data_IF_910446379057
#
_entry.id   IF_910446379057
#
_cell.length_a   1.000
_cell.length_b   1.000
_cell.length_c   1.000
_cell.angle_alpha   90.00
_cell.angle_beta   90.00
_cell.angle_gamma   90.00
#
_symmetry.space_group_name_H-M   'P 1'
#
loop_
_entity.id
_entity.type
_entity.pdbx_description
1 polymer ?
#
# COMPACT_ATOMS: atom_id res chain seq x y z
N UNK A 1 12.44 -23.76 -14.20
CA UNK A 1 11.18 -22.64 -14.17
C UNK A 1 11.58 -21.96 -14.98
N UNK A 2 11.09 -21.39 -16.62
CA UNK A 2 11.27 -20.23 -17.24
C UNK A 2 10.75 -18.88 -16.47
N UNK A 3 11.62 -18.16 -17.07
CA UNK A 3 11.69 -16.71 -16.10
C UNK A 3 9.78 -16.20 -16.23
N UNK A 4 9.70 -16.39 -17.51
CA UNK A 4 8.32 -16.02 -18.07
C UNK A 4 7.25 -16.93 -16.63
N UNK A 5 7.40 -17.74 -16.46
CA UNK A 5 6.43 -18.46 -15.70
C UNK A 5 6.98 -18.46 -14.53
N UNK A 6 7.59 -17.72 -14.05
CA UNK A 6 8.21 -17.18 -12.53
C UNK A 6 7.26 -15.73 -12.09
N UNK A 7 7.53 -14.54 -13.43
CA UNK A 7 6.86 -13.98 -13.55
C UNK A 7 5.16 -13.83 -13.28
N UNK A 8 5.10 -14.91 -14.50
CA UNK A 8 3.55 -15.10 -13.88
C UNK A 8 2.86 -15.58 -12.58
N UNK A 9 3.77 -16.49 -12.08
CA UNK A 9 3.29 -17.22 -10.30
C UNK A 9 3.46 -15.68 -9.56
N UNK A 10 4.38 -14.90 -10.02
CA UNK A 10 4.20 -14.07 -8.98
C UNK A 10 3.32 -12.70 -9.08
N UNK A 11 3.11 -12.60 -10.45
CA UNK A 11 2.08 -11.16 -11.06
C UNK A 11 0.28 -11.64 -9.89
N UNK A 12 0.63 -12.95 -9.94
CA UNK A 12 -1.09 -13.79 -9.93
C UNK A 12 -0.85 -13.38 -8.11
N UNK A 13 0.08 -13.57 -7.53
CA UNK A 13 0.38 -13.07 -6.22
C UNK A 13 -0.04 -12.28 -5.70
N UNK A 14 0.99 -10.99 -6.62
CA UNK A 14 1.08 -9.60 -6.43
C UNK A 14 -0.44 -9.10 -6.32
N UNK A 15 -1.29 -9.34 -7.70
CA UNK A 15 -2.70 -9.34 -7.98
C UNK A 15 -2.99 -9.69 -7.20
N UNK A 16 -3.64 -10.55 -6.31
CA UNK A 16 -4.23 -11.33 -5.17
C UNK A 16 -4.45 -10.53 -3.99
N UNK A 17 -3.02 -10.39 -3.94
CA UNK A 17 -2.77 -9.47 -2.27
C UNK A 17 -3.47 -7.88 -2.64
N UNK A 18 -2.75 -7.21 -3.37
CA UNK A 18 -3.18 -5.83 -3.37
C UNK A 18 -4.85 -5.84 -3.60
N UNK A 19 -5.45 -6.67 -4.39
CA UNK A 19 -6.77 -6.43 -4.88
C UNK A 19 -7.50 -6.51 -3.48
N UNK A 20 -6.97 -8.09 -2.52
CA UNK A 20 -7.57 -7.96 -1.55
C UNK A 20 -7.66 -7.02 -0.23
N UNK A 21 -6.40 -6.30 -0.51
CA UNK A 21 -6.23 -5.21 0.52
C UNK A 21 -6.87 -3.94 0.15
N UNK A 22 -7.17 -3.62 -1.01
CA UNK A 22 -8.14 -2.78 -1.92
C UNK A 22 -9.65 -2.54 -1.85
N UNK A 23 -10.28 -3.81 -1.98
CA UNK A 23 -11.42 -4.08 -1.84
C UNK A 23 -12.22 -3.47 -0.76
N UNK A 24 -11.73 -3.30 0.59
CA UNK A 24 -12.18 -3.41 1.04
C UNK A 24 -12.65 -1.47 1.69
N UNK A 25 -11.89 -0.68 0.75
CA UNK A 25 -12.87 0.57 1.48
C UNK A 25 -13.59 0.89 0.37
N UNK A 26 -14.23 0.91 -0.36
CA UNK A 26 -15.21 1.11 -0.74
C UNK A 26 -16.77 0.69 -0.44
N UNK A 27 -16.64 -0.68 0.15
CA UNK A 27 -17.12 -1.17 0.98
C UNK A 27 -17.71 -1.26 2.47
N UNK A 28 -16.85 -0.10 2.52
CA UNK A 28 -17.15 0.06 4.28
C UNK A 28 -18.66 1.18 4.73
N UNK A 29 -19.75 1.20 3.54
CA UNK A 29 -20.63 1.72 4.29
C UNK A 29 -21.92 0.15 4.29
N UNK A 30 -21.05 -0.11 3.15
CA UNK A 30 -21.98 -1.44 2.90
C UNK A 30 -22.09 -2.77 4.22
N UNK A 31 -20.99 -2.70 4.44
CA UNK A 31 -20.61 -3.44 5.72
C UNK A 31 -21.06 -3.48 6.97
N UNK A 32 -20.76 -1.92 7.08
CA UNK A 32 -21.43 -1.13 8.22
C UNK A 32 -22.80 -1.12 8.87
N UNK A 33 -23.95 -1.19 6.98
CA UNK A 33 -25.08 -1.32 7.27
C UNK A 33 -25.63 -2.75 7.80
N UNK A 34 -25.06 -4.25 7.15
CA UNK A 34 -25.16 -5.28 7.15
C UNK A 34 -24.72 -5.85 8.76
N UNK A 35 -23.29 -5.35 9.00
CA UNK A 35 -23.36 -5.69 10.77
C UNK A 35 -23.48 -4.91 11.59
N UNK A 36 -24.91 -4.00 11.43
CA UNK A 36 -25.27 -3.10 12.05
C UNK A 36 -24.21 -2.20 12.91
N UNK A 37 -23.28 -1.69 12.25
CA UNK A 37 -21.83 -1.03 12.84
C UNK A 37 -21.87 0.57 12.06
N UNK A 38 -21.35 1.13 12.89
CA UNK A 38 -20.99 2.46 12.53
C UNK A 38 -19.90 3.23 11.29
N UNK A 39 -19.70 3.54 10.18
CA UNK A 39 -18.53 3.78 9.17
C UNK A 39 -17.77 3.99 9.23
N UNK A 40 -17.36 4.60 10.64
CA UNK A 40 -16.48 5.04 11.27
C UNK A 40 -15.68 3.72 12.08
N UNK A 41 -16.30 2.72 12.52
CA UNK A 41 -16.27 1.72 13.31
C UNK A 41 -15.72 0.50 12.25
N UNK A 42 -16.56 0.58 11.15
CA UNK A 42 -16.05 -0.25 10.24
C UNK A 42 -14.92 0.31 9.47
N UNK A 43 -14.30 1.58 9.03
CA UNK A 43 -13.41 1.89 8.23
C UNK A 43 -12.12 1.45 9.20
N UNK A 44 -12.10 1.31 10.69
CA UNK A 44 -10.81 0.89 11.28
C UNK A 44 -10.54 -0.48 10.74
N UNK A 45 -11.56 -1.66 10.20
CA UNK A 45 -11.05 -2.93 9.09
C UNK A 45 -9.89 -2.43 8.26
N UNK A 46 -9.36 -1.37 7.87
CA UNK A 46 -8.55 -0.92 6.77
C UNK A 46 -7.32 -0.65 7.70
N UNK A 47 -7.39 -0.09 8.93
CA UNK A 47 -6.26 -0.18 9.98
C UNK A 47 -5.64 -1.04 10.79
N UNK A 48 -6.50 -2.34 10.68
CA UNK A 48 -6.66 -3.27 11.48
C UNK A 48 -5.89 -4.71 10.28
N UNK A 49 -6.04 -3.91 9.06
CA UNK A 49 -5.15 -4.96 8.09
C UNK A 49 -3.78 -4.30 7.96
N UNK A 50 -3.70 -2.70 7.73
CA UNK A 50 -2.22 -2.09 7.58
C UNK A 50 -1.45 -2.69 8.66
N UNK A 51 -2.06 -2.45 9.80
CA UNK A 51 -1.07 -2.55 11.11
C UNK A 51 -0.23 -3.31 10.94
N UNK A 52 -0.97 -4.72 11.30
CA UNK A 52 -0.19 -6.16 11.17
C UNK A 52 0.86 -6.35 9.87
N UNK A 53 0.34 -5.75 8.37
CA UNK A 53 1.21 -5.26 7.33
C UNK A 53 2.51 -4.92 7.64
N UNK A 54 2.16 -3.89 8.46
CA UNK A 54 3.86 -3.31 9.22
C UNK A 54 4.63 -3.73 9.31
N UNK A 55 4.33 -4.73 10.91
CA UNK A 55 4.90 -5.61 11.37
C UNK A 55 5.81 -6.59 11.30
N UNK A 56 5.44 -7.18 9.86
CA UNK A 56 5.59 -8.25 9.51
C UNK A 56 6.57 -7.88 8.49
N UNK A 57 7.05 -5.98 8.20
CA UNK A 57 7.61 -6.14 6.84
C UNK A 57 8.93 -6.47 7.53
N UNK A 58 9.36 -6.44 8.84
CA UNK A 58 11.17 -6.42 8.98
C UNK A 58 11.06 -7.90 9.55
N UNK A 59 9.81 -8.97 9.13
CA UNK A 59 10.70 -9.97 10.05
C UNK A 59 10.64 -10.86 8.66
N UNK A 60 10.00 -10.44 7.41
CA UNK A 60 9.91 -11.31 6.29
C UNK A 60 11.45 -11.42 5.75
N UNK A 61 12.49 -10.86 5.69
CA UNK A 61 13.61 -10.73 4.88
C UNK A 61 14.33 -12.20 5.71
N UNK A 62 14.62 -12.04 7.16
CA UNK A 62 14.96 -12.87 8.01
C UNK A 62 14.25 -14.55 7.97
N UNK A 63 13.15 -14.22 7.53
CA UNK A 63 12.46 -15.65 7.68
C UNK A 63 12.34 -16.15 6.53
N UNK A 64 12.54 -15.31 5.75
CA UNK A 64 12.61 -15.76 3.88
C UNK A 64 14.17 -16.30 3.80
N UNK A 65 15.00 -16.12 3.96
CA UNK A 65 16.51 -16.35 4.13
C UNK A 65 16.23 -17.62 5.14
N UNK A 66 15.89 -17.76 6.02
CA UNK A 66 15.95 -18.90 6.98
C UNK A 66 15.08 -20.19 6.72
N UNK A 67 13.93 -19.83 6.37
CA UNK A 67 12.62 -20.90 5.73
C UNK A 67 13.11 -21.17 4.67
N UNK A 68 13.48 -20.48 3.52
CA UNK A 68 12.82 -20.20 2.01
C UNK A 68 11.76 -19.29 1.28
N UNK A 69 12.31 -18.37 0.41
CA UNK A 69 11.35 -17.72 0.25
C UNK A 69 10.21 -18.18 -0.63
N UNK A 70 10.27 -19.61 -1.20
CA UNK A 70 9.21 -20.35 -1.56
C UNK A 70 7.94 -20.72 -0.60
N UNK A 71 8.54 -21.11 0.74
CA UNK A 71 8.10 -21.96 1.65
C UNK A 71 7.24 -20.74 2.54
N UNK A 72 7.73 -19.56 2.70
CA UNK A 72 7.12 -18.58 3.36
C UNK A 72 5.52 -17.89 2.12
N UNK A 73 6.19 -17.70 1.16
CA UNK A 73 5.09 -17.15 -0.04
C UNK A 73 3.95 -18.14 0.08
N UNK A 74 4.00 -19.57 0.02
CA UNK A 74 3.04 -20.64 -0.08
C UNK A 74 2.36 -20.23 2.08
N UNK A 75 3.01 -20.53 2.73
CA UNK A 75 2.71 -19.54 3.50
C UNK A 75 2.04 -19.12 4.21
N UNK A 76 2.11 -17.29 3.29
CA UNK A 76 1.28 -16.37 3.18
C UNK A 76 0.08 -16.44 2.68
N UNK A 77 0.11 -16.89 1.57
CA UNK A 77 -0.60 -17.06 0.26
C UNK A 77 -2.06 -17.91 0.94
N UNK A 78 -1.50 -19.04 1.75
CA UNK A 78 -2.39 -20.16 2.32
C UNK A 78 -3.12 -19.47 3.56
N UNK A 79 -2.19 -18.76 4.09
CA UNK A 79 -2.80 -17.87 5.73
C UNK A 79 -4.20 -17.13 4.78
N UNK A 80 -4.07 -16.52 3.55
CA UNK A 80 -4.45 -15.10 3.22
C UNK A 80 -5.57 -15.85 2.91
N UNK A 81 -5.40 -16.68 1.87
CA UNK A 81 -6.48 -17.69 1.50
C UNK A 81 -7.82 -17.57 2.55
N UNK A 82 -7.48 -18.62 3.57
CA UNK A 82 -7.92 -18.90 5.02
C UNK A 82 -8.90 -18.09 5.68
N UNK A 83 -8.03 -16.94 5.46
CA UNK A 83 -8.88 -15.75 6.16
C UNK A 83 -9.56 -14.76 5.26
N UNK A 84 -9.38 -14.73 3.94
CA UNK A 84 -10.33 -13.93 2.97
C UNK A 84 -11.90 -15.18 3.37
N UNK A 85 -11.87 -16.56 3.06
CA UNK A 85 -12.80 -17.38 3.15
C UNK A 85 -13.27 -17.16 4.51
N UNK A 86 -12.86 -17.09 5.27
CA UNK A 86 -13.29 -16.55 6.84
C UNK A 86 -14.17 -15.62 6.66
N UNK A 87 -13.47 -14.53 6.21
CA UNK A 87 -14.41 -13.43 5.74
C UNK A 87 -15.52 -13.20 5.41
N UNK A 88 -15.87 -14.39 4.36
CA UNK A 88 -17.28 -14.30 3.72
C UNK A 88 -18.31 -15.52 4.88
N UNK A 89 -17.80 -15.92 5.50
CA UNK A 89 -18.34 -16.47 6.81
C UNK A 89 -18.69 -15.20 8.13
N UNK A 90 -18.04 -14.37 7.88
CA UNK A 90 -17.91 -13.27 9.38
C UNK A 90 -19.05 -12.81 9.96
N UNK A 91 -19.55 -13.23 11.17
CA UNK A 91 -21.15 -13.20 11.70
C UNK A 91 -21.21 -12.08 12.26
N UNK A 92 -20.21 -11.00 11.90
CA UNK A 92 -20.19 -9.50 13.04
C UNK A 92 -18.90 -8.98 12.66
N UNK A 93 -18.49 -7.85 13.13
CA UNK A 93 -17.79 -6.98 13.29
C UNK A 93 -16.33 -7.33 13.26
N UNK A 94 -16.45 -7.44 15.21
CA UNK A 94 -15.73 -8.40 15.94
C UNK A 94 -14.53 -9.27 14.91
N UNK A 95 -15.05 -10.56 14.86
CA UNK A 95 -14.95 -11.59 13.91
C UNK A 95 -14.04 -11.26 12.50
N UNK A 96 -14.57 -10.24 11.79
CA UNK A 96 -14.09 -9.49 10.59
C UNK A 96 -12.78 -8.85 10.85
N UNK A 97 -13.04 -7.91 12.45
CA UNK A 97 -11.63 -7.20 12.20
C UNK A 97 -10.57 -8.61 12.94
N UNK A 98 -10.53 -9.59 13.43
CA UNK A 98 -9.72 -10.43 13.67
C UNK A 98 -8.99 -10.71 12.45
N UNK A 99 -9.87 -11.64 11.62
CA UNK A 99 -9.54 -12.02 10.36
C UNK A 99 -8.75 -10.97 9.54
N UNK A 100 -9.31 -9.34 9.54
CA UNK A 100 -8.39 -8.53 8.62
C UNK A 100 -7.02 -8.64 9.08
N UNK A 101 -6.89 -8.47 10.69
CA UNK A 101 -5.43 -8.55 11.60
C UNK A 101 -4.70 -9.72 10.74
N UNK A 102 -5.15 -10.95 10.72
CA UNK A 102 -4.63 -11.84 10.56
C UNK A 102 -4.21 -11.90 8.79
N UNK A 103 -5.21 -11.79 8.08
CA UNK A 103 -4.60 -11.53 6.33
C UNK A 103 -3.72 -10.27 6.40
N UNK A 104 -3.95 -8.95 6.99
CA UNK A 104 -3.20 -7.99 6.77
C UNK A 104 -1.38 -8.50 6.79
N UNK A 105 -1.22 -9.21 8.01
CA UNK A 105 -0.07 -10.34 8.39
C UNK A 105 0.46 -11.45 7.49
N UNK A 106 -0.84 -11.98 6.71
CA UNK A 106 -0.69 -12.78 5.87
C UNK A 106 -0.04 -12.01 4.10
N UNK A 107 -0.99 -10.94 4.12
CA UNK A 107 -0.61 -10.48 2.65
C UNK A 107 0.86 -9.86 2.65
N UNK A 108 1.43 -9.11 3.55
CA UNK A 108 2.49 -8.52 3.72
C UNK A 108 3.92 -9.18 3.17
N UNK A 109 3.57 -10.67 3.19
CA UNK A 109 4.71 -11.41 2.66
C UNK A 109 4.40 -11.48 0.97
N UNK A 110 3.85 -11.23 0.54
CA UNK A 110 3.49 -11.45 -0.88
C UNK A 110 4.38 -10.55 -2.18
N UNK A 111 4.37 -9.09 -1.80
CA UNK A 111 5.35 -8.55 -2.74
C UNK A 111 6.79 -8.62 -2.10
N UNK A 112 7.50 -7.89 -0.80
CA UNK A 112 8.60 -7.99 -0.85
C UNK A 112 9.54 -9.68 -1.44
N UNK A 113 8.67 -10.74 -0.95
CA UNK A 113 9.23 -11.98 -1.42
C UNK A 113 9.19 -11.79 -3.01
N UNK A 114 7.90 -11.49 -3.25
CA UNK A 114 8.30 -11.85 -5.01
C UNK A 114 9.07 -11.30 -5.65
N UNK A 115 9.30 -9.80 -4.91
CA UNK A 115 10.91 -8.85 -5.67
C UNK A 115 12.18 -9.83 -5.40
N UNK A 116 12.36 -9.74 -3.93
CA UNK A 116 13.46 -11.10 -3.66
C UNK A 116 13.30 -12.44 -4.43
N UNK A 117 12.78 -13.31 -4.80
CA UNK A 117 12.68 -14.35 -5.99
C UNK A 117 12.94 -13.79 -7.08
N UNK A 118 12.43 -12.62 -7.78
CA UNK A 118 13.08 -11.91 -9.26
C UNK A 118 14.29 -11.72 -9.02
N UNK A 119 15.12 -11.08 -7.88
CA UNK A 119 16.29 -11.05 -7.68
C UNK A 119 17.04 -11.78 -7.91
N UNK A 120 16.76 -12.86 -7.35
CA UNK A 120 17.29 -14.22 -6.97
C UNK A 120 17.61 -15.40 -8.26
N UNK A 121 16.07 -15.22 -9.02
CA UNK A 121 16.12 -16.28 -10.14
C UNK A 121 16.29 -15.30 -11.86
N UNK A 122 15.96 -13.81 -11.91
CA UNK A 122 16.25 -13.87 -12.81
C UNK A 122 17.52 -12.52 -13.49
N UNK A 123 18.36 -13.39 -14.41
CA UNK A 123 19.53 -12.36 -14.79
C UNK A 123 19.58 -11.29 -14.95
N UNK A 124 20.73 -10.20 -14.12
CA UNK A 124 20.95 -8.77 -14.05
C UNK A 124 19.81 -7.93 -15.49
N UNK A 125 20.47 -8.69 -16.79
CA UNK A 125 20.36 -7.54 -17.79
C UNK A 125 18.79 -8.01 -18.44
N UNK A 126 17.66 -9.05 -17.31
CA UNK A 126 16.53 -9.24 -17.87
C UNK A 126 15.78 -8.64 -16.19
N UNK A 127 16.52 -8.57 -15.29
CA UNK A 127 15.74 -8.14 -14.06
C UNK A 127 14.73 -6.58 -14.18
N UNK A 128 15.20 -5.91 -14.77
CA UNK A 128 14.48 -4.67 -14.65
C UNK A 128 13.18 -4.97 -15.61
N UNK A 129 13.16 -5.52 -16.32
CA UNK A 129 12.07 -5.95 -17.39
C UNK A 129 11.00 -6.83 -16.65
N UNK A 130 11.57 -7.52 -15.47
CA UNK A 130 10.45 -8.82 -14.95
C UNK A 130 9.86 -7.84 -13.93
N UNK A 131 10.47 -6.99 -13.06
CA UNK A 131 10.77 -6.35 -12.00
C UNK A 131 9.14 -5.45 -12.71
N UNK A 132 9.15 -4.32 -13.92
CA UNK A 132 8.25 -3.96 -14.51
C UNK A 132 6.92 -4.62 -14.73
N UNK A 133 7.14 -5.67 -15.37
CA UNK A 133 5.97 -6.60 -15.61
C UNK A 133 5.22 -6.83 -14.11
N UNK A 134 6.02 -7.57 -12.78
CA UNK A 134 5.44 -7.68 -11.73
C UNK A 134 4.72 -6.05 -11.30
N UNK A 135 5.67 -5.32 -11.64
CA UNK A 135 4.59 -3.80 -10.95
C UNK A 135 3.19 -3.98 -11.41
N UNK A 136 3.04 -3.93 -12.80
CA UNK A 136 2.07 -3.83 -13.72
C UNK A 136 0.77 -4.34 -12.89
N UNK A 137 1.10 -5.83 -12.31
CA UNK A 137 -0.14 -6.58 -12.04
C UNK A 137 -0.11 -6.19 -10.74
N UNK A 138 0.83 -5.54 -9.77
CA UNK A 138 0.64 -4.92 -8.40
C UNK A 138 -0.25 -3.80 -8.45
N UNK A 139 -0.38 -2.67 -9.77
CA UNK A 139 -1.03 -1.58 -9.85
C UNK A 139 -2.70 -1.72 -10.22
N UNK A 140 -2.67 -2.89 -11.23
CA UNK A 140 -3.89 -3.19 -11.85
C UNK A 140 -5.01 -4.20 -10.67
N UNK A 141 -4.33 -5.00 -10.07
CA UNK A 141 -4.40 -5.18 -8.70
C UNK A 141 -5.20 -4.00 -7.87
N UNK A 142 -4.66 -3.18 -7.66
CA UNK A 142 -4.85 -2.12 -6.95
C UNK A 142 -6.63 -1.10 -7.54
N UNK A 143 -5.69 -1.05 -8.41
CA UNK A 143 -6.55 -0.73 -9.50
C UNK A 143 -8.30 -1.68 -9.41
N UNK A 144 -7.91 -2.44 -10.06
CA UNK A 144 -9.32 -3.60 -10.07
C UNK A 144 -9.60 -3.57 -8.28
N UNK A 145 -9.04 -3.55 -7.27
CA UNK A 145 -9.52 -3.65 -5.93
C UNK A 145 -10.35 -2.43 -5.61
N UNK A 146 -10.12 -1.39 -6.14
CA UNK A 146 -11.25 -0.29 -5.45
C UNK A 146 -12.39 -0.19 -6.42
N UNK A 147 -11.80 -0.34 -7.59
CA UNK A 147 -12.91 -0.10 -8.75
C UNK A 147 -14.07 -1.00 -8.84
N UNK A 148 -13.33 -1.87 -8.80
CA UNK A 148 -14.34 -3.33 -9.24
C UNK A 148 -15.32 -3.83 -7.83
N UNK A 149 -14.04 -3.78 -6.79
CA UNK A 149 -15.01 -4.47 -5.50
C UNK A 149 -15.91 -3.42 -5.19
N UNK A 150 -16.02 -2.16 -5.62
CA UNK A 150 -17.65 -1.07 -4.94
C UNK A 150 -18.15 -1.55 -5.71
N UNK A 151 -18.27 -1.85 -7.16
CA UNK A 151 -19.29 -2.11 -8.02
C UNK A 151 -20.10 -3.38 -7.96
N UNK A 152 -19.20 -4.59 -7.87
CA UNK A 152 -19.09 -5.82 -7.17
C UNK A 152 -20.22 -5.85 -6.43
N UNK A 153 -19.30 -4.79 -4.87
CA UNK A 153 -20.36 -4.95 -3.69
C UNK A 153 -21.54 -4.89 -3.92
N UNK A 154 -21.95 -3.88 -4.63
CA UNK A 154 -23.45 -3.20 -5.04
C UNK A 154 -24.72 -4.66 -5.66
N UNK A 155 -23.66 -5.27 -6.37
CA UNK A 155 -24.32 -6.14 -7.31
C UNK A 155 -24.64 -7.94 -6.33
N UNK A 156 -23.67 -8.40 -5.97
CA UNK A 156 -23.42 -9.71 -5.00
C UNK A 156 -22.76 -9.71 -3.41
N UNK A 157 -23.08 -8.20 -2.78
CA UNK A 157 -22.82 -8.00 -1.47
C UNK A 157 -21.14 -7.94 -1.19
N UNK A 158 -20.55 -7.57 -0.23
CA UNK A 158 -19.68 -7.83 0.33
C UNK A 158 -18.96 -8.79 0.33
N UNK A 159 -19.93 -9.47 1.29
CA UNK A 159 -19.27 -11.36 0.94
C UNK A 159 -19.18 -11.87 0.01
N UNK A 160 -19.86 -11.52 -1.32
CA UNK A 160 -19.27 -12.18 -2.59
C UNK A 160 -18.10 -11.47 -3.58
N UNK A 161 -17.75 -10.13 -2.94
CA UNK A 161 -16.25 -9.52 -3.07
C UNK A 161 -15.23 -10.32 -2.32
N UNK A 162 -15.43 -10.70 -0.92
CA UNK A 162 -14.45 -11.25 -0.42
C UNK A 162 -14.35 -12.92 -0.94
N UNK A 163 -15.45 -13.24 -1.51
CA UNK A 163 -15.54 -14.86 -1.98
C UNK A 163 -14.47 -14.74 -3.26
N UNK A 164 -14.54 -13.65 -4.10
CA UNK A 164 -13.94 -13.37 -5.37
C UNK A 164 -12.40 -12.96 -5.15
N UNK A 165 -12.15 -12.32 -3.68
CA UNK A 165 -10.50 -12.42 -3.35
C UNK A 165 -10.04 -13.76 -2.85
N UNK A 166 -11.08 -14.12 -2.30
CA UNK A 166 -10.70 -15.74 -1.80
C UNK A 166 -10.06 -16.57 -3.12
N UNK A 167 -11.01 -16.90 -4.31
CA UNK A 167 -11.19 -17.42 -5.05
C UNK A 167 -9.47 -17.15 -6.21
N UNK A 168 -9.01 -15.57 -6.19
CA UNK A 168 -8.01 -15.03 -7.15
C UNK A 168 -7.11 -15.83 -6.09
N UNK A 169 -7.07 -15.71 -4.59
CA UNK A 169 -6.22 -16.52 -3.84
C UNK A 169 -6.03 -17.38 -4.21
N UNK A 170 -6.59 -18.44 -3.39
CA UNK A 170 -6.83 -19.84 -4.20
C UNK A 170 -5.70 -20.37 -5.61
N UNK A 171 -6.05 -19.64 -6.55
CA UNK A 171 -5.42 -19.26 -7.83
C UNK A 171 -4.14 -19.55 -8.10
N UNK A 172 -3.95 -18.05 -7.28
CA UNK A 172 -2.56 -17.49 -7.05
C UNK A 172 -1.54 -18.66 -6.18
N UNK A 173 -2.07 -19.40 -4.70
CA UNK A 173 -1.89 -20.08 -4.31
C UNK A 173 -1.55 -21.95 -4.96
N UNK A 174 -2.47 -21.74 -5.81
CA UNK A 174 -2.20 -23.04 -6.33
C UNK A 174 -0.83 -23.14 -7.75
N UNK A 175 -0.94 -21.35 -8.07
CA UNK A 175 0.01 -22.15 -9.25
C UNK A 175 1.59 -21.83 -8.34
N UNK A 176 1.53 -21.26 -6.96
CA UNK A 176 2.93 -21.23 -6.68
C UNK A 176 3.06 -22.49 -5.89
N UNK A 177 2.15 -23.37 -5.31
CA UNK A 177 2.54 -24.70 -5.58
C UNK A 177 3.28 -25.20 -6.35
N UNK A 178 2.52 -25.00 -7.35
CA UNK A 178 3.08 -25.92 -8.51
C UNK A 178 3.61 -25.47 -9.39
N UNK A 179 4.33 -24.73 -9.34
CA UNK A 179 5.76 -23.79 -9.98
C UNK A 179 6.69 -24.15 -8.89
N UNK A 180 6.27 -23.84 -7.72
CA UNK A 180 7.18 -24.23 -7.00
C UNK A 180 7.76 -25.47 -6.06
N UNK A 181 7.22 -26.49 -6.54
CA UNK A 181 7.52 -28.05 -6.46
C UNK A 181 9.26 -28.16 -6.54
N UNK A 182 9.40 -28.64 -5.35
CA UNK A 182 10.82 -29.28 -4.91
C UNK A 182 12.24 -28.22 -4.59
N UNK A 183 11.27 -26.77 -4.42
CA UNK A 183 12.57 -25.68 -4.22
C UNK A 183 12.14 -25.77 -2.25
N UNK A 184 13.02 -26.19 -1.79
CA UNK A 184 13.40 -25.33 -0.75
C UNK A 184 15.25 -26.03 0.09
N UNK A 185 15.33 -24.53 -0.39
CA UNK A 185 17.25 -24.23 0.19
C UNK A 185 16.65 -23.20 1.61
N UNK A 186 16.63 -23.44 2.52
CA UNK A 186 16.68 -22.91 4.11
C UNK A 186 17.91 -22.21 4.68
N UNK A 187 18.57 -21.20 4.46
CA UNK A 187 19.42 -20.50 5.14
C UNK A 187 19.75 -20.74 6.95
N UNK A 188 20.51 -20.51 7.20
CA UNK A 188 20.09 -20.35 8.44
C UNK A 188 19.67 -19.34 9.17
N UNK A 189 18.58 -19.35 10.54
CA UNK A 189 18.15 -17.86 10.74
C UNK A 189 18.85 -17.47 11.95
N UNK A 190 19.45 -15.99 11.18
CA UNK A 190 20.56 -15.27 12.02
C UNK A 190 19.80 -14.01 12.58
N UNK A 191 18.67 -13.88 13.57
CA UNK A 191 18.16 -12.57 14.23
C UNK A 191 19.53 -12.01 14.46
N UNK A 192 20.61 -12.23 14.90
CA UNK A 192 21.72 -11.41 15.54
C UNK A 192 21.81 -10.13 14.29
N UNK A 193 22.16 -10.93 13.42
CA UNK A 193 22.89 -10.30 12.26
C UNK A 193 21.69 -9.32 11.90
N UNK A 194 20.62 -9.41 11.84
CA UNK A 194 19.40 -8.87 11.09
C UNK A 194 19.39 -7.70 11.87
N UNK A 195 18.76 -8.02 13.60
CA UNK A 195 19.29 -7.03 14.26
C UNK A 195 20.12 -5.60 14.47
N UNK A 196 21.60 -6.01 14.02
CA UNK A 196 22.29 -4.95 13.97
C UNK A 196 22.41 -4.48 13.12
N UNK A 197 22.30 -5.13 11.53
CA UNK A 197 21.76 -4.60 10.70
C UNK A 197 20.84 -3.15 11.05
N UNK A 198 19.55 -3.40 11.45
CA UNK A 198 18.76 -2.71 11.81
C UNK A 198 19.09 -1.62 12.72
N UNK A 199 19.73 -1.89 13.43
CA UNK A 199 20.17 -0.98 14.81
C UNK A 199 21.05 0.14 14.12
N UNK A 200 21.82 -0.33 13.17
CA UNK A 200 22.66 0.23 12.24
C UNK A 200 22.25 1.15 11.40
N UNK A 201 21.33 0.76 10.72
CA UNK A 201 20.30 1.69 10.20
C UNK A 201 19.66 2.95 10.90
N UNK A 202 18.76 2.18 12.17
CA UNK A 202 18.34 3.11 13.04
C UNK A 202 18.98 4.50 13.71
N UNK A 203 20.49 3.96 13.69
CA UNK A 203 21.70 4.98 14.21
C UNK A 203 21.82 6.09 12.86
N UNK A 204 21.18 5.93 11.66
CA UNK A 204 21.61 6.74 10.78
C UNK A 204 20.14 8.15 10.59
N UNK A 205 20.64 9.06 11.28
CA UNK A 205 19.87 10.22 10.98
C UNK A 205 19.06 10.77 9.80
N UNK A 206 19.70 10.81 8.61
CA UNK A 206 19.13 10.59 7.40
C UNK A 206 18.14 9.55 7.03
N UNK A 207 18.47 8.41 7.89
CA UNK A 207 17.10 7.39 7.70
C UNK A 207 16.30 6.88 8.17
N UNK A 208 16.17 7.73 9.67
CA UNK A 208 15.05 7.94 10.72
C UNK A 208 14.33 9.28 10.12
N UNK A 209 15.09 10.82 9.32
CA UNK A 209 14.37 11.48 8.28
C UNK A 209 13.45 11.09 7.35
N UNK A 210 13.80 9.77 6.63
CA UNK A 210 12.91 8.96 5.67
C UNK A 210 12.04 8.84 6.03
N UNK A 211 12.34 7.67 7.22
CA UNK A 211 11.04 6.85 8.21
C UNK A 211 9.88 8.32 8.60
N UNK A 212 10.53 8.93 8.97
CA UNK A 212 9.36 10.05 9.32
C UNK A 212 8.98 10.46 8.44
N UNK A 213 9.27 10.91 7.28
CA UNK A 213 8.35 11.32 6.34
C UNK A 213 7.52 10.31 5.37
N UNK A 214 7.88 9.46 5.29
CA UNK A 214 6.84 8.36 4.47
C UNK A 214 5.80 8.03 5.57
N UNK A 215 5.90 7.76 7.22
CA UNK A 215 5.40 8.25 7.90
C UNK A 215 4.18 9.15 8.22
N UNK A 216 4.66 10.03 8.22
CA UNK A 216 3.64 11.49 8.05
C UNK A 216 2.76 11.58 6.78
N UNK A 217 3.28 10.87 5.73
CA UNK A 217 3.12 11.18 4.30
C UNK A 217 1.78 10.21 4.12
N UNK A 218 1.96 9.22 4.82
CA UNK A 218 0.97 7.88 4.62
C UNK A 218 0.00 8.14 5.55
N UNK A 219 -0.13 8.70 6.88
CA UNK A 219 -0.76 9.62 7.69
C UNK A 219 -1.39 10.44 7.25
N UNK A 220 -1.36 11.53 6.44
CA UNK A 220 -1.76 12.36 5.80
C UNK A 220 -2.42 11.65 4.50
N UNK A 221 -2.42 11.19 4.48
CA UNK A 221 -2.91 10.43 2.21
C UNK A 221 -4.05 9.53 2.75
N UNK A 222 -3.57 8.56 3.14
CA UNK A 222 -4.33 7.20 3.52
C UNK A 222 -6.00 7.34 4.66
N UNK A 223 -5.82 8.28 5.66
CA UNK A 223 -6.99 8.62 6.42
C UNK A 223 -8.09 8.89 5.47
N UNK A 224 -8.18 9.07 4.28
CA UNK A 224 -9.39 9.29 3.13
C UNK A 224 -10.32 8.27 3.01
N UNK A 225 -9.33 7.29 2.29
CA UNK A 225 -9.49 6.28 1.80
C UNK A 225 -11.37 5.39 2.51
N UNK A 226 -11.25 5.13 3.29
CA UNK A 226 -12.08 4.00 3.84
C UNK A 226 -13.37 4.91 4.08
N UNK A 227 -13.40 6.10 3.99
CA UNK A 227 -14.48 7.13 4.35
C UNK A 227 -15.23 7.89 2.65
N UNK A 228 -14.63 7.50 1.77
CA UNK A 228 -14.86 8.25 0.63
C UNK A 228 -16.31 7.58 0.20
N UNK A 229 -16.47 6.38 0.14
CA UNK A 229 -17.80 5.63 0.41
C UNK A 229 -19.29 6.15 0.96
N UNK A 230 -18.70 6.08 2.62
CA UNK A 230 -19.79 6.57 3.59
C UNK A 230 -19.93 8.25 3.37
N UNK A 231 -19.15 8.88 2.69
CA UNK A 231 -19.28 10.52 2.61
C UNK A 231 -20.09 10.88 1.39
N UNK A 232 -19.64 9.91 0.49
CA UNK A 232 -20.67 10.27 -1.02
C UNK A 232 -22.18 10.05 -0.82
N UNK A 233 -22.33 8.54 -0.14
CA UNK A 233 -23.66 7.81 0.32
C UNK A 233 -24.20 9.37 1.50
N UNK A 234 -23.70 9.96 2.54
CA UNK A 234 -24.29 11.10 3.00
C UNK A 234 -24.66 11.85 2.18
N UNK A 235 -23.59 12.44 1.01
CA UNK A 235 -24.03 13.75 0.71
C UNK A 235 -24.63 13.42 -0.43
N UNK A 236 -25.38 12.15 -1.29
CA UNK A 236 -26.34 12.06 -2.38
C UNK A 236 -25.39 11.65 -3.17
N UNK A 237 -24.09 12.21 -3.38
CA UNK A 237 -23.21 11.91 -4.46
C UNK A 237 -22.84 10.89 -5.15
N UNK A 238 -23.10 9.22 -4.74
CA UNK A 238 -22.95 7.96 -5.12
C UNK A 238 -22.47 7.02 -4.11
N UNK A 239 -22.44 5.73 -4.60
CA UNK A 239 -22.65 4.53 -3.54
C UNK A 239 -20.83 4.26 -3.83
N UNK A 240 -21.02 2.74 -3.07
CA UNK A 240 -20.33 2.28 -3.28
C UNK A 240 -19.48 1.98 -4.98
N UNK A 241 -19.93 1.96 -6.06
CA UNK A 241 -19.82 1.65 -7.09
C UNK A 241 -18.83 2.90 -7.27
N UNK A 242 -19.27 4.45 -7.41
CA UNK A 242 -18.65 5.48 -7.39
C UNK A 242 -17.74 5.87 -6.75
N UNK A 243 -17.88 5.44 -5.22
CA UNK A 243 -16.14 5.71 -4.24
C UNK A 243 -15.64 4.39 -5.14
N UNK A 244 -15.64 3.80 -5.27
CA UNK A 244 -14.59 2.49 -6.11
C UNK A 244 -14.04 3.17 -6.88
N UNK A 245 -14.43 3.79 -8.17
CA UNK A 245 -14.04 4.62 -8.73
C UNK A 245 -13.13 5.71 -8.75
N UNK A 246 -14.02 6.53 -7.94
CA UNK A 246 -12.67 7.86 -7.25
C UNK A 246 -12.14 6.90 -6.58
N UNK A 247 -11.69 6.49 -5.88
CA UNK A 247 -10.27 5.57 -5.65
C UNK A 247 -9.69 5.16 -6.22
N UNK A 248 -10.44 4.34 -7.38
CA UNK A 248 -9.46 4.01 -8.46
C UNK A 248 -8.48 5.35 -9.44
N UNK A 249 -9.12 6.22 -8.73
CA UNK A 249 -8.16 7.30 -9.83
C UNK A 249 -7.32 7.69 -9.63
N UNK A 250 -6.47 7.34 -7.58
CA UNK A 250 -5.21 7.42 -7.17
C UNK A 250 -4.24 6.24 -7.92
N UNK A 251 -4.88 4.96 -8.52
CA UNK A 251 -3.81 4.39 -9.23
C UNK A 251 -3.46 4.64 -10.75
N UNK A 252 -4.64 5.41 -11.17
CA UNK A 252 -4.66 6.28 -12.53
C UNK A 252 -3.27 7.47 -12.18
N UNK A 253 -3.39 8.11 -11.00
CA UNK A 253 -2.25 9.13 -10.92
C UNK A 253 -0.87 8.34 -10.72
N UNK A 254 -0.89 7.58 -10.27
CA UNK A 254 0.42 6.91 -10.08
C UNK A 254 0.87 6.30 -11.42
N UNK A 255 -0.42 5.83 -11.95
CA UNK A 255 0.40 6.10 -13.56
C UNK A 255 0.85 6.93 -14.55
N UNK A 256 0.07 8.35 -14.41
CA UNK A 256 0.56 9.38 -14.69
C UNK A 256 1.63 10.17 -14.22
N UNK A 257 2.18 9.40 -13.45
CA UNK A 257 3.44 10.17 -12.40
C UNK A 257 5.03 9.37 -13.16
N UNK A 258 4.36 7.93 -13.11
CA UNK A 258 5.13 6.65 -13.91
C UNK A 258 5.41 6.91 -15.25
N UNK A 259 4.57 7.57 -16.17
CA UNK A 259 5.24 8.08 -17.95
C UNK A 259 5.72 9.48 -17.24
N UNK A 260 5.50 10.46 -16.51
CA UNK A 260 6.19 11.63 -16.32
C UNK A 260 7.60 11.66 -15.38
N UNK A 261 7.44 10.69 -14.48
CA UNK A 261 9.01 10.79 -13.94
C UNK A 261 10.34 11.12 -14.59
N UNK A 262 10.70 10.48 -15.61
CA UNK A 262 11.84 10.66 -16.10
C UNK A 262 11.66 12.07 -17.07
N UNK A 263 11.23 12.87 -17.56
CA UNK A 263 10.76 14.20 -17.75
C UNK A 263 11.01 15.07 -16.21
N UNK A 264 10.10 15.28 -15.64
CA UNK A 264 10.43 15.64 -14.14
C UNK A 264 11.30 15.67 -13.21
N UNK A 265 12.24 14.88 -13.15
CA UNK A 265 13.69 14.60 -12.98
C UNK A 265 14.55 15.24 -13.73
N UNK A 266 14.52 15.22 -15.05
CA UNK A 266 15.55 15.51 -15.85
C UNK A 266 15.37 17.29 -15.75
N UNK A 267 13.57 18.07 -15.62
CA UNK A 267 13.31 19.15 -15.51
C UNK A 267 13.36 20.01 -14.33
N UNK A 268 12.81 19.13 -13.50
CA UNK A 268 12.43 20.17 -12.21
C UNK A 268 13.48 19.64 -11.23
N UNK A 269 14.22 18.63 -11.07
CA UNK A 269 14.98 18.08 -9.91
C UNK A 269 14.16 17.18 -8.89
N UNK A 270 14.96 16.98 -7.49
CA UNK A 270 14.17 16.47 -6.88
C UNK A 270 13.47 17.22 -5.75
N UNK A 271 14.37 18.38 -5.40
CA UNK A 271 13.68 19.30 -4.52
C UNK A 271 12.34 20.03 -5.06
N UNK A 272 11.92 20.02 -6.93
CA UNK A 272 10.51 20.74 -6.90
C UNK A 272 9.67 19.58 -7.28
N UNK A 273 10.37 18.44 -7.75
CA UNK A 273 9.45 16.91 -7.50
C UNK A 273 8.93 16.65 -6.05
N UNK A 274 9.63 17.29 -5.16
CA UNK A 274 9.03 17.00 -3.45
C UNK A 274 7.75 17.96 -3.30
N UNK A 275 8.26 19.48 -3.48
CA UNK A 275 7.20 20.35 -3.36
C UNK A 275 6.09 20.24 -3.73
N UNK A 276 6.36 19.64 -5.50
CA UNK A 276 5.11 19.41 -6.17
C UNK A 276 4.16 18.64 -5.73
N UNK A 277 5.07 17.69 -5.38
CA UNK A 277 4.24 16.62 -4.88
C UNK A 277 3.28 17.00 -3.58
N UNK A 278 3.80 17.13 -2.53
CA UNK A 278 2.97 18.15 -1.40
C UNK A 278 1.99 18.94 -2.01
N UNK A 279 2.12 19.91 -2.96
CA UNK A 279 1.13 20.52 -3.48
C UNK A 279 0.00 20.08 -3.91
N UNK A 280 0.26 19.32 -4.81
CA UNK A 280 -1.28 18.24 -5.68
C UNK A 280 -1.53 17.73 -4.66
N UNK A 281 -0.96 16.60 -3.82
CA UNK A 281 -1.90 16.25 -2.88
C UNK A 281 -2.44 16.79 -1.62
N UNK A 282 -1.75 17.85 -1.20
CA UNK A 282 -2.69 19.24 -0.30
C UNK A 282 -3.92 19.44 -1.09
N UNK A 283 -3.61 20.36 -2.38
CA UNK A 283 -4.92 20.64 -3.06
C UNK A 283 -5.60 19.20 -3.47
N UNK A 284 -5.68 18.26 -3.85
CA UNK A 284 -6.64 17.12 -4.06
C UNK A 284 -7.55 16.78 -2.57
N UNK A 285 -6.58 16.93 -1.26
CA UNK A 285 -7.13 16.75 -0.26
C UNK A 285 -8.31 17.86 0.02
N UNK A 286 -7.83 18.92 -0.21
CA UNK A 286 -8.68 19.98 -0.08
C UNK A 286 -10.18 20.00 -1.22
N UNK A 287 -9.70 19.95 -2.79
CA UNK A 287 -10.74 19.48 -3.26
C UNK A 287 -11.76 18.43 -2.63
N UNK A 288 -11.18 17.17 -2.00
CA UNK A 288 -12.42 16.22 -1.37
C UNK A 288 -13.02 16.78 -0.14
N UNK A 289 -12.07 18.21 0.68
CA UNK A 289 -12.98 18.39 1.71
C UNK A 289 -14.55 19.27 1.41
N UNK A 290 -14.26 19.40 0.04
CA UNK A 290 -15.37 20.62 -0.49
C UNK A 290 -16.58 19.54 -1.58
N UNK A 291 -15.86 18.71 -2.02
CA UNK A 291 -16.54 18.26 -3.28
C UNK A 291 -17.81 17.45 -2.68
N UNK A 292 -18.73 17.57 -3.64
CA UNK A 292 -20.36 16.86 -3.81
C UNK A 292 -20.40 15.92 -4.22
N UNK A 293 -19.46 16.05 -5.46
CA UNK A 293 -19.93 15.21 -6.80
C UNK A 293 -18.52 14.16 -6.82
N UNK A 294 -19.32 12.90 -6.84
CA UNK A 294 -18.09 11.58 -7.07
C UNK A 294 -16.76 11.94 -8.48
N UNK A 295 -17.30 12.65 -9.65
CA UNK A 295 -16.44 12.67 -10.48
C UNK A 295 -15.49 13.41 -9.88
N UNK A 296 -15.56 14.65 -9.30
CA UNK A 296 -14.49 15.67 -8.93
C UNK A 296 -13.52 14.88 -7.88
N UNK A 297 -14.71 13.92 -7.09
CA UNK A 297 -13.53 13.33 -5.91
C UNK A 297 -12.71 12.62 -6.74
N UNK A 298 -13.17 11.76 -7.58
CA UNK A 298 -12.10 10.88 -9.29
C UNK A 298 -10.70 11.97 -9.39
N UNK A 299 -11.17 13.07 -10.13
CA UNK A 299 -10.33 13.62 -10.10
C UNK A 299 -9.21 14.31 -9.39
N UNK A 300 -9.39 14.87 -8.27
CA UNK A 300 -9.02 14.92 -6.95
C UNK A 300 -8.14 13.39 -6.21
N UNK A 301 -8.73 12.01 -6.53
CA UNK A 301 -7.90 11.39 -6.30
C UNK A 301 -7.18 11.28 -7.28
N UNK A 302 -7.01 10.95 -8.59
CA UNK A 302 -5.87 11.11 -9.63
C UNK A 302 -4.97 12.20 -9.29
N UNK A 303 -5.15 12.88 -8.88
CA UNK A 303 -4.25 14.03 -8.50
C UNK A 303 -3.78 13.78 -7.62
N UNK A 304 -4.14 13.83 -5.89
CA UNK A 304 -3.72 12.91 -4.60
C UNK A 304 -2.65 11.74 -5.00
N UNK A 305 -3.18 11.04 -5.77
CA UNK A 305 -1.81 10.01 -7.23
C UNK A 305 -0.90 10.51 -7.61
N UNK A 306 -1.11 10.94 -8.54
CA UNK A 306 0.12 12.03 -8.88
C UNK A 306 0.77 12.71 -7.89
N UNK A 307 0.59 13.07 -6.93
CA UNK A 307 0.97 14.02 -5.54
C UNK A 307 1.87 12.88 -5.12
N UNK A 308 1.21 12.24 -4.36
CA UNK A 308 1.88 10.67 -3.30
C UNK A 308 2.80 10.29 -4.35
N UNK A 309 2.80 9.36 -5.03
CA UNK A 309 4.16 9.12 -5.69
C UNK A 309 5.18 10.08 -6.64
N UNK A 310 4.85 11.39 -6.35
CA UNK A 310 6.16 12.12 -6.83
C UNK A 310 6.67 12.03 -5.04
N UNK A 311 5.95 11.82 -3.83
CA UNK A 311 6.91 12.16 -2.63
C UNK A 311 6.96 10.88 -2.77
N UNK A 312 6.33 9.64 -2.21
CA UNK A 312 6.83 8.24 -1.84
C UNK A 312 7.89 7.50 -2.65
N UNK A 313 8.23 7.65 -4.36
CA UNK A 313 9.00 7.11 -4.83
C UNK A 313 10.41 7.83 -4.59
N UNK A 314 10.59 9.01 -4.19
CA UNK A 314 11.48 9.87 -4.15
C UNK A 314 12.06 9.83 -2.60
N UNK A 315 10.89 9.07 -2.06
CA UNK A 315 11.77 8.69 -0.56
C UNK A 315 12.62 7.11 -0.85
N UNK A 316 11.35 6.47 -1.36
CA UNK A 316 12.05 4.75 -1.98
C UNK A 316 13.04 4.65 -2.22
N UNK A 317 13.35 5.51 -3.61
CA UNK A 317 14.79 5.64 -3.77
C UNK A 317 15.57 6.45 -3.22
N UNK A 318 15.51 7.39 -1.98
CA UNK A 318 16.52 7.95 -1.46
C UNK A 318 17.10 6.78 0.01
N UNK A 319 15.63 5.83 0.16
CA UNK A 319 16.19 4.99 1.35
C UNK A 319 16.84 4.05 1.04
N UNK A 320 17.11 3.75 -0.44
CA UNK A 320 17.84 2.34 -1.21
C UNK A 320 19.49 2.53 -1.07
N UNK A 321 19.97 4.13 -1.18
CA UNK A 321 21.09 4.33 -0.69
C UNK A 321 21.75 4.86 0.66
N UNK A 322 20.85 4.39 2.12
CA UNK A 322 21.38 4.80 3.22
C UNK A 322 21.74 4.23 4.05
N UNK A 323 21.42 2.81 3.01
CA UNK A 323 22.85 1.61 3.90
C UNK A 323 22.74 0.76 1.99
N UNK A 324 23.85 0.49 1.83
CA UNK A 324 23.93 0.12 0.41
C UNK A 324 24.07 -1.04 0.93
N UNK A 325 24.94 -1.51 1.56
CA UNK A 325 25.30 -3.44 2.52
C UNK A 325 23.87 -3.93 2.83
N UNK A 326 22.78 -2.91 3.06
CA UNK A 326 21.55 -3.93 4.01
C UNK A 326 20.49 -3.30 3.09
N UNK A 327 20.34 -2.73 1.40
CA UNK A 327 19.23 -2.60 1.23
C UNK A 327 17.95 -2.79 1.55
N UNK A 328 17.74 -4.06 1.67
CA UNK A 328 16.35 -4.84 2.05
C UNK A 328 16.38 -4.36 3.22
N UNK A 329 16.92 -4.19 4.24
CA UNK A 329 16.23 -4.17 5.39
C UNK A 329 16.45 -2.45 5.76
N UNK A 330 16.64 -1.51 5.40
CA UNK A 330 16.09 -0.16 4.81
C UNK A 330 14.67 0.22 4.35
N UNK A 331 14.51 -0.67 2.83
CA UNK A 331 13.54 -0.76 2.51
C UNK A 331 12.26 -1.36 3.11
N UNK A 332 12.58 -2.58 3.80
CA UNK A 332 11.89 -2.99 4.74
C UNK A 332 10.99 -2.20 6.22
N UNK A 333 11.98 -1.92 6.53
CA UNK A 333 12.22 -0.81 7.64
C UNK A 333 10.88 0.89 7.01
N UNK A 334 11.67 1.02 6.14
CA UNK A 334 10.30 2.06 4.96
C UNK A 334 8.97 1.83 4.93
N UNK A 335 9.21 0.65 4.43
CA UNK A 335 7.45 0.06 4.29
C UNK A 335 6.98 -0.08 6.08
N UNK A 336 7.50 -0.71 6.54
CA UNK A 336 6.83 -0.63 8.29
C UNK A 336 6.75 0.67 8.55
N UNK A 337 7.41 1.70 8.04
CA UNK A 337 6.98 3.37 8.77
C UNK A 337 5.44 3.44 7.93
N UNK A 338 6.00 3.32 6.34
CA UNK A 338 4.59 3.64 5.74
C UNK A 338 3.03 3.42 5.94
N UNK A 339 3.18 1.59 6.58
CA UNK A 339 2.11 0.96 6.77
C UNK A 339 1.84 1.35 8.47
N UNK A 340 2.27 1.86 9.36
CA UNK A 340 2.06 2.06 10.46
C UNK A 340 1.60 3.80 10.23
N UNK A 341 1.96 4.45 10.03
CA UNK A 341 1.54 5.46 8.98
C UNK A 341 0.25 5.40 8.86
N UNK A 342 -0.18 4.68 7.61
CA UNK A 342 -1.24 4.16 7.09
C UNK A 342 -2.35 3.80 7.99
N UNK A 343 -1.95 3.13 8.84
CA UNK A 343 -2.74 2.16 10.34
C UNK A 343 -3.10 3.77 10.98
N UNK A 344 -2.42 4.44 11.07
CA UNK A 344 -2.57 5.60 12.18
C UNK A 344 -4.08 6.68 11.91
N UNK A 345 -3.74 6.62 10.28
CA UNK A 345 -4.31 8.03 9.50
C UNK A 345 -5.84 7.52 9.31
N UNK A 346 -6.11 6.35 9.44
CA UNK A 346 -7.78 6.13 9.20
C UNK A 346 -8.10 6.06 10.97
N UNK A 347 -7.42 5.99 11.86
CA UNK A 347 -7.93 6.37 13.02
C UNK A 347 -8.22 7.97 13.50
N UNK A 348 -6.97 8.82 13.12
CA UNK A 348 -6.95 10.22 13.56
C UNK A 348 -7.98 10.77 12.52
N UNK A 349 -8.32 10.42 10.82
CA UNK A 349 -9.34 10.95 10.14
C UNK A 349 -10.84 10.82 10.69
N UNK A 350 -10.89 9.29 11.24
CA UNK A 350 -12.29 9.02 11.53
C UNK A 350 -12.67 9.81 13.04
N UNK A 351 -11.49 10.13 13.67
CA UNK A 351 -11.55 11.11 15.04
C UNK A 351 -12.07 13.04 14.92
N UNK A 352 -10.91 13.41 13.57
CA UNK A 352 -11.37 14.73 12.56
C UNK A 352 -12.52 14.60 12.34
N UNK A 353 -13.09 13.98 11.48
CA UNK A 353 -14.86 13.73 10.94
C UNK A 353 -15.83 14.50 11.93
N UNK A 354 -15.26 13.38 13.03
CA UNK A 354 -16.28 13.32 14.21
C UNK A 354 -16.17 14.89 14.86
N UNK A 355 -15.41 15.41 15.21
CA UNK A 355 -14.98 16.60 15.62
C UNK A 355 -14.76 17.89 15.60
N UNK A 356 -14.09 17.40 13.96
CA UNK A 356 -13.95 18.79 13.47
C UNK A 356 -14.70 19.24 11.82
N UNK A 357 -15.55 17.72 11.37
CA UNK A 357 -16.09 17.96 10.19
C UNK A 357 -14.99 17.65 9.14
N UNK A 358 -15.40 17.24 7.69
CA UNK A 358 -14.62 16.78 6.78
C UNK A 358 -13.67 17.86 6.33
N UNK A 359 -14.35 18.96 5.85
CA UNK A 359 -13.80 20.00 5.76
C UNK A 359 -12.22 20.86 6.20
N UNK A 360 -12.59 20.78 7.74
CA UNK A 360 -11.34 20.98 8.69
C UNK A 360 -10.54 19.75 8.52
N UNK A 361 -11.01 18.11 8.69
CA UNK A 361 -9.95 16.99 9.02
C UNK A 361 -8.89 16.98 7.73
N UNK A 362 -9.95 17.67 6.16
CA UNK A 362 -8.41 16.92 5.21
C UNK A 362 -8.11 18.38 5.04
N UNK A 363 -8.33 19.62 5.22
CA UNK A 363 -7.33 20.82 5.30
C UNK A 363 -6.63 20.24 6.23
N UNK A 364 -6.70 20.15 7.51
CA UNK A 364 -5.80 19.47 8.43
C UNK A 364 -4.53 18.49 7.48
N UNK A 365 -5.14 17.73 7.31
CA UNK A 365 -4.11 16.74 6.54
C UNK A 365 -3.32 17.39 5.36
N UNK A 366 -4.18 18.53 4.37
CA UNK A 366 -3.52 19.19 3.21
C UNK A 366 -2.29 19.79 3.61
N UNK A 367 -2.57 20.73 4.94
CA UNK A 367 -1.15 21.60 5.12
C UNK A 367 -0.19 20.82 5.83
N UNK A 368 -0.01 19.20 6.30
CA UNK A 368 0.63 18.71 7.00
C UNK A 368 1.59 17.85 5.93
N UNK A 369 0.48 17.66 4.73
CA UNK A 369 1.26 17.07 3.28
C UNK A 369 1.74 18.05 2.91
N UNK A 370 2.03 19.35 2.39
CA UNK A 370 2.37 20.54 1.86
C UNK A 370 3.42 20.25 3.05
N UNK A 371 3.63 20.38 4.34
CA UNK A 371 4.76 20.33 4.85
C UNK A 371 5.76 19.56 4.70
N UNK A 372 5.07 18.08 4.80
CA UNK A 372 6.11 17.09 4.42
C UNK A 372 6.92 17.38 3.01
N UNK A 373 6.43 17.88 1.75
CA UNK A 373 7.16 18.04 0.67
C UNK A 373 7.81 19.58 1.04
N UNK A 374 7.26 20.68 1.58
CA UNK A 374 8.77 21.56 1.73
C UNK A 374 9.65 21.17 2.69
N UNK A 375 9.40 20.41 3.60
CA UNK A 375 10.57 20.27 5.00
C UNK A 375 11.62 19.06 3.97
N UNK A 376 10.81 18.05 3.36
CA UNK A 376 11.95 17.25 2.22
C UNK A 376 12.74 17.62 1.53
N UNK A 377 11.89 18.67 0.92
CA UNK A 377 12.77 19.69 -0.35
C UNK A 377 14.31 19.95 0.31
N UNK A 378 13.73 20.43 1.37
CA UNK A 378 15.07 21.30 1.96
C UNK A 378 16.05 20.50 2.68
N UNK A 379 15.50 19.32 3.41
CA UNK A 379 16.55 18.57 3.77
C UNK A 379 17.27 17.82 2.97
N UNK A 380 16.69 16.72 2.00
CA UNK A 380 17.21 16.36 1.13
C UNK A 380 18.25 16.99 0.28
N UNK A 381 17.55 17.88 -0.34
CA UNK A 381 18.75 18.70 -1.03
C UNK A 381 20.01 19.62 -0.13
N UNK A 382 19.93 19.84 0.91
CA UNK A 382 21.15 19.98 1.54
C UNK A 382 21.93 18.78 1.99
N UNK A 383 21.22 17.37 2.58
CA UNK A 383 22.35 16.66 2.59
C UNK A 383 22.59 15.39 1.43
N UNK A 384 22.24 16.08 0.06
CA UNK A 384 22.90 15.00 -0.89
C UNK A 384 24.25 15.73 -1.06
N UNK A 385 25.04 14.50 -1.43
CA UNK A 385 26.15 14.48 -1.65
C UNK A 385 27.03 15.62 -2.46
N UNK A 386 27.70 16.37 -1.62
CA UNK A 386 28.05 17.59 -3.11
C UNK A 386 28.85 16.54 -4.25
N UNK A 387 28.19 16.27 -4.91
CA UNK A 387 29.18 15.52 -6.04
C UNK A 387 30.08 16.76 -6.31
N UNK A 388 31.38 16.46 -6.42
CA UNK A 388 32.42 16.92 -6.60
C UNK A 388 32.45 17.54 -7.96
N UNK A 389 32.52 19.03 -8.15
CA UNK A 389 32.42 19.69 -9.13
C UNK A 389 33.48 19.40 -10.04
#
# INVERSE_FOLDING_TARGET
>A
MSSRNLILILATSGFAGTFSSRAMEPMVGIIARDLSSTPQTTALLSAAFALPYAFIQPILGPVGDALGKERVMKASLLLLFLTLAGSVLAPNLATLFVLRMIAGAAAGGAVPISIALIGDRVEMARRQVALSRYLVAIIVGQLAGSSFAGLLAEIIGWRGVFGLSTFMTALALAATVVGFRGAASGGRFDLNNALLRYRDILSNPRALCLFGFVFVEATAVFGIFPYVAPLLEERGGGGAAQAGFAIGGFAVGGLVYAALVTWMLRRLGIGRILVGGGFFAGAALMVLGLAGDWTLDAAAMVLMGLGFYMLHNTFQAQVTEVAPQARASAVALHAFSFFCGQALSVVLMGFGLRHAGLAASTAAAAVVILAVGLVASAVLTRLAPQRAR
#
